data_IF_906198896797
#
_entry.id   IF_906198896797
#
_cell.length_a   1.000
_cell.length_b   1.000
_cell.length_c   1.000
_cell.angle_alpha   90.00
_cell.angle_beta   90.00
_cell.angle_gamma   90.00
#
_symmetry.space_group_name_H-M   'P 1'
#
loop_
_entity.id
_entity.type
_entity.pdbx_description
1 polymer ?
#
# COMPACT_ATOMS: atom_id res chain seq x y z
N UNK A 1 5.43 10.95 13.57
CA UNK A 1 6.07 9.67 12.86
C UNK A 1 5.80 8.66 13.25
N UNK A 2 5.27 7.74 11.65
CA UNK A 2 4.58 5.86 12.39
C UNK A 2 6.16 5.28 11.79
N UNK A 3 6.07 4.16 12.22
CA UNK A 3 6.96 3.47 12.52
C UNK A 3 7.10 2.47 11.40
N UNK A 4 5.82 1.99 11.41
CA UNK A 4 6.04 1.17 10.00
C UNK A 4 6.06 1.24 8.86
N UNK A 5 6.25 0.75 7.87
CA UNK A 5 6.03 1.01 6.49
C UNK A 5 5.20 0.67 5.54
N UNK A 6 4.29 2.11 4.86
CA UNK A 6 3.51 1.94 4.25
C UNK A 6 3.58 1.12 2.60
N UNK A 7 3.03 0.19 2.73
CA UNK A 7 3.21 -0.23 0.80
C UNK A 7 1.81 0.50 0.23
N UNK A 8 2.17 0.99 -0.78
CA UNK A 8 1.18 1.68 -1.91
C UNK A 8 1.37 1.01 -3.49
N UNK A 9 0.11 1.23 -4.06
CA UNK A 9 0.12 1.02 -5.28
C UNK A 9 1.21 1.65 -5.93
N UNK A 10 1.16 3.03 -5.81
CA UNK A 10 2.20 3.95 -7.02
C UNK A 10 1.98 5.28 -6.41
N UNK A 11 2.76 6.36 -7.12
CA UNK A 11 3.83 7.57 -7.05
C UNK A 11 2.79 8.38 -6.03
N UNK A 12 1.36 8.75 -6.95
CA UNK A 12 0.43 9.40 -6.33
C UNK A 12 0.13 9.59 -4.85
N UNK A 13 0.09 7.95 -4.43
CA UNK A 13 -0.08 7.08 -3.47
C UNK A 13 0.81 7.53 -2.30
N UNK A 14 2.19 7.43 -2.29
CA UNK A 14 3.54 7.80 -1.87
C UNK A 14 3.16 9.26 -1.53
N UNK A 15 3.12 10.15 -2.66
CA UNK A 15 2.60 12.21 -2.26
C UNK A 15 1.68 12.09 -0.89
N UNK A 16 0.69 11.41 -1.28
CA UNK A 16 -0.90 11.25 -0.45
C UNK A 16 -0.28 10.67 0.62
N UNK A 17 0.13 10.08 1.00
CA UNK A 17 0.79 9.53 2.51
C UNK A 17 1.18 10.52 3.22
N UNK A 18 2.79 10.65 2.58
CA UNK A 18 3.83 12.16 2.85
C UNK A 18 3.22 13.17 3.03
N UNK A 19 2.40 14.17 2.48
CA UNK A 19 1.26 15.08 2.99
C UNK A 19 0.41 14.86 4.16
N UNK A 20 -0.05 14.08 4.60
CA UNK A 20 -0.59 13.42 5.54
C UNK A 20 -0.01 12.73 6.94
N UNK A 21 1.18 12.06 6.48
CA UNK A 21 1.90 11.81 7.95
C UNK A 21 3.43 11.42 7.38
N UNK A 22 4.38 11.43 8.31
CA UNK A 22 5.53 11.49 8.19
C UNK A 22 5.55 10.11 8.22
N UNK A 23 6.39 8.95 7.07
CA UNK A 23 6.22 7.62 7.13
C UNK A 23 6.76 7.41 5.93
N UNK A 24 7.48 6.39 5.63
CA UNK A 24 8.46 5.69 4.53
C UNK A 24 7.11 4.98 4.09
N UNK A 25 7.86 4.80 2.68
CA UNK A 25 6.59 3.98 1.71
C UNK A 25 7.39 3.15 0.60
N UNK A 26 6.85 1.76 0.23
CA UNK A 26 7.20 1.04 -0.78
C UNK A 26 6.13 1.04 -1.76
N UNK A 27 6.12 1.47 -3.15
CA UNK A 27 5.39 1.52 -4.11
C UNK A 27 5.51 -0.37 -5.11
N UNK A 28 4.20 -0.76 -5.16
CA UNK A 28 3.95 -1.58 -5.53
C UNK A 28 4.22 -1.86 -7.04
N UNK A 29 3.98 -0.47 -7.99
CA UNK A 29 4.15 -0.73 -9.37
C UNK A 29 3.17 -1.22 -9.92
N UNK A 30 1.78 -1.05 -9.33
CA UNK A 30 0.69 -1.52 -9.49
C UNK A 30 0.16 -3.06 -8.98
N UNK A 31 -0.61 -3.49 -9.54
CA UNK A 31 -1.22 -4.77 -8.92
C UNK A 31 -0.06 -6.18 -9.07
N UNK A 32 0.84 -6.17 -9.80
CA UNK A 32 1.48 -7.32 -10.49
C UNK A 32 3.06 -7.26 -9.78
N UNK A 33 2.68 -7.59 -8.52
CA UNK A 33 3.83 -7.40 -7.57
C UNK A 33 4.95 -8.43 -8.10
N UNK A 34 6.51 -7.77 -8.31
CA UNK A 34 7.46 -8.81 -8.73
C UNK A 34 8.41 -9.35 -7.40
N UNK A 35 9.13 -10.14 -7.58
CA UNK A 35 9.93 -11.14 -6.14
C UNK A 35 10.42 -10.15 -5.59
N UNK A 36 11.10 -9.29 -6.28
CA UNK A 36 12.11 -7.72 -5.46
C UNK A 36 11.83 -6.98 -4.60
N UNK A 37 10.23 -6.56 -5.14
CA UNK A 37 9.08 -5.89 -4.69
C UNK A 37 8.73 -6.42 -3.15
N UNK A 38 8.29 -7.84 -3.52
CA UNK A 38 8.41 -8.77 -2.03
C UNK A 38 9.60 -9.19 -0.96
N UNK A 39 10.30 -9.34 -1.37
CA UNK A 39 11.47 -9.10 -0.49
C UNK A 39 11.72 -7.60 0.12
N UNK A 40 11.68 -6.77 -0.33
CA UNK A 40 11.70 -5.42 0.18
C UNK A 40 10.65 -5.37 1.17
N UNK A 41 9.20 -5.88 1.01
CA UNK A 41 7.92 -5.58 1.70
C UNK A 41 8.40 -6.23 3.11
N UNK A 42 9.29 -8.09 2.65
CA UNK A 42 9.34 -9.00 3.85
C UNK A 42 10.44 -8.21 4.96
N UNK A 43 11.57 -7.99 4.40
CA UNK A 43 12.73 -7.21 5.25
C UNK A 43 11.72 -5.98 6.07
N UNK A 44 11.11 -5.15 5.27
CA UNK A 44 10.51 -4.07 6.04
C UNK A 44 9.14 -4.51 7.33
N UNK A 45 8.82 -5.03 6.93
CA UNK A 45 8.04 -6.24 7.93
C UNK A 45 8.82 -6.44 8.98
N UNK A 46 9.65 -7.75 9.03
CA UNK A 46 11.12 -7.76 9.87
C UNK A 46 11.18 -6.51 10.93
N UNK A 47 11.97 -5.44 10.03
CA UNK A 47 12.21 -4.31 10.87
C UNK A 47 11.31 -3.63 11.37
N UNK A 48 10.20 -3.26 10.74
CA UNK A 48 9.24 -2.02 11.43
C UNK A 48 7.91 -2.69 11.29
N UNK A 49 7.63 -3.62 10.30
CA UNK A 49 6.49 -3.68 9.94
C UNK A 49 5.82 -3.31 9.53
N UNK A 50 4.79 -3.52 8.71
CA UNK A 50 4.08 -2.73 7.37
C UNK A 50 2.71 -2.53 7.60
N UNK A 51 2.43 -1.36 6.59
CA UNK A 51 0.63 -1.37 6.89
C UNK A 51 0.44 -1.25 5.76
N UNK A 52 -0.21 -1.74 4.79
CA UNK A 52 -1.15 -1.73 3.25
C UNK A 52 -1.54 -0.81 3.25
N UNK A 53 -1.90 0.05 2.32
CA UNK A 53 -2.70 1.39 2.33
C UNK A 53 -3.08 1.28 0.48
N UNK A 54 -4.28 0.47 0.06
CA UNK A 54 -4.64 0.27 -1.03
C UNK A 54 -6.46 1.48 -0.91
N UNK A 55 -6.75 1.84 -2.60
CA UNK A 55 -7.89 1.81 -2.82
C UNK A 55 -8.87 0.34 -2.77
N UNK A 56 -10.21 0.61 -1.96
CA UNK A 56 -11.54 -0.90 -2.05
C UNK A 56 -11.65 -1.29 -3.59
N UNK A 57 -10.62 -1.64 -4.23
CA UNK A 57 -11.02 -2.40 -5.97
C UNK A 57 -9.93 -3.76 -6.08
N UNK A 58 -10.01 -3.56 -7.17
CA UNK A 58 -10.00 -4.51 -7.52
C UNK A 58 -8.28 -5.20 -7.99
N UNK A 59 -7.78 -3.56 -7.66
CA UNK A 59 -6.28 -3.29 -7.78
C UNK A 59 -5.58 -3.54 -6.41
N UNK A 60 -6.20 -3.20 -5.60
CA UNK A 60 -6.02 -3.18 -4.14
C UNK A 60 -6.06 -3.76 -3.20
N UNK A 61 -7.35 -4.99 -3.71
CA UNK A 61 -7.47 -6.36 -3.27
C UNK A 61 -6.46 -7.14 -3.69
N UNK A 62 -5.73 -7.06 -5.26
CA UNK A 62 -5.20 -8.15 -5.50
C UNK A 62 -3.82 -7.84 -4.62
N UNK A 63 -3.66 -6.81 -4.71
CA UNK A 63 -1.97 -6.38 -3.93
C UNK A 63 -2.07 -6.95 -2.22
N UNK A 64 -3.24 -6.51 -1.95
CA UNK A 64 -3.20 -7.28 -0.07
C UNK A 64 -3.16 -8.93 -0.47
N UNK A 65 -4.09 -9.34 -1.06
CA UNK A 65 -3.82 -11.15 -1.45
C UNK A 65 -2.24 -11.44 -1.36
N UNK A 66 -2.04 -10.99 -2.28
CA UNK A 66 -0.22 -11.28 -3.01
C UNK A 66 1.02 -11.15 -1.40
N UNK A 67 0.51 -9.81 -1.03
CA UNK A 67 1.53 -9.31 -0.05
C UNK A 67 0.82 -10.44 1.26
N UNK A 68 -0.23 -10.57 1.44
CA UNK A 68 -0.94 -11.56 2.45
C UNK A 68 -0.13 -12.69 2.90
N UNK A 69 -0.07 -13.58 1.23
CA UNK A 69 0.22 -14.67 1.24
C UNK A 69 1.93 -15.21 1.55
N UNK A 70 2.35 -14.03 0.94
CA UNK A 70 4.09 -13.93 0.95
C UNK A 70 4.32 -13.66 2.26
N UNK A 71 4.08 -12.47 3.23
CA UNK A 71 4.45 -11.99 4.11
C UNK A 71 3.56 -11.67 5.03
N UNK A 72 3.10 -12.87 6.32
CA UNK A 72 1.95 -13.10 7.21
C UNK A 72 2.43 -12.33 8.20
N UNK A 73 1.61 -11.44 9.27
CA UNK A 73 0.93 -10.84 9.65
C UNK A 73 1.12 -9.00 9.61
N UNK A 74 1.16 -8.48 7.89
CA UNK A 74 0.97 -7.35 8.16
C UNK A 74 -0.43 -6.61 8.72
N UNK A 75 -0.36 -5.50 8.56
CA UNK A 75 -1.35 -4.41 9.39
C UNK A 75 -2.70 -4.01 7.65
N UNK A 76 -3.70 -3.72 7.84
CA UNK A 76 -4.43 -2.90 6.63
C UNK A 76 -5.23 -1.73 6.94
N UNK A 77 -4.89 -0.96 6.11
CA UNK A 77 -5.50 -0.02 6.53
C UNK A 77 -6.29 0.52 5.32
N UNK A 78 -7.50 0.93 5.45
CA UNK A 78 -8.68 0.90 4.53
C UNK A 78 -8.82 2.76 4.33
N UNK A 79 -9.17 2.77 2.72
CA UNK A 79 -9.96 4.25 2.83
C UNK A 79 -11.19 4.23 2.83
N UNK A 80 -11.94 4.67 4.27
CA UNK A 80 -13.58 5.10 3.68
C UNK A 80 -14.37 5.32 2.52
N UNK A 81 -15.35 4.37 1.76
CA UNK A 81 -15.69 4.66 0.69
C UNK A 81 -16.22 5.82 0.50
N UNK A 82 -16.57 6.64 1.50
CA UNK A 82 -17.41 8.13 1.20
C UNK A 82 -16.24 8.89 0.90
N UNK A 83 -15.46 8.79 0.98
CA UNK A 83 -13.87 9.28 0.69
C UNK A 83 -13.19 8.95 -0.59
N UNK A 84 -13.38 7.57 -1.15
CA UNK A 84 -12.77 6.88 -2.67
C UNK A 84 -13.97 7.37 -3.54
N UNK A 85 -13.87 8.49 -3.57
CA UNK A 85 -14.29 8.94 -5.10
C UNK A 85 -13.12 9.68 -6.07
N UNK A 86 -13.05 8.37 -6.79
CA UNK A 86 -12.70 8.64 -8.61
C UNK A 86 -13.24 9.78 -8.66
N UNK A 87 -12.64 10.88 -8.68
CA UNK A 87 -13.39 12.38 -9.82
C UNK A 87 -12.72 12.07 -11.09
N UNK A 88 -13.70 10.62 -12.06
CA UNK A 88 -13.27 10.55 -13.09
C UNK A 88 -13.63 11.82 -13.59
N UNK A 89 -12.31 12.24 -15.00
CA UNK A 89 -12.64 13.03 -15.99
C UNK A 89 -13.50 12.46 -16.52
N UNK A 90 -14.99 13.43 -16.30
CA UNK A 90 -16.23 12.76 -17.23
C UNK A 90 -15.94 14.51 -17.91
N UNK A 91 -15.23 14.44 -18.92
CA UNK A 91 -15.34 15.40 -20.42
C UNK A 91 -15.98 14.83 -21.52
#
# INVERSE_FOLDING_TARGET
MIKEVIVVEGRDDTVAVKRAVEADTIETGGSAINKEILKRIALAQERRGIIILTDPDHAGERIRKIVDQHVPGCKHAFIPEKEATRKGISA
#
